data_IF_907042652133
#
_entry.id   IF_907042652133
#
_cell.length_a   1.000
_cell.length_b   1.000
_cell.length_c   1.000
_cell.angle_alpha   90.00
_cell.angle_beta   90.00
_cell.angle_gamma   90.00
#
_symmetry.space_group_name_H-M   'P 1'
#
loop_
_entity.id
_entity.type
_entity.pdbx_description
1 polymer ?
#
# COMPACT_ATOMS: atom_id res chain seq x y z
N UNK A 1 -52.18 -49.11 -33.94
CA UNK A 1 -52.96 -48.72 -33.34
C UNK A 1 -54.34 -49.46 -32.42
N UNK A 2 -54.66 -49.83 -31.56
CA UNK A 2 -54.80 -49.17 -30.15
C UNK A 2 -53.85 -49.69 -28.45
N UNK A 3 -54.03 -48.89 -27.77
CA UNK A 3 -53.38 -49.49 -26.62
C UNK A 3 -54.69 -50.08 -26.07
N UNK A 4 -53.85 -51.02 -24.79
CA UNK A 4 -54.86 -51.43 -23.53
C UNK A 4 -53.68 -51.84 -22.46
N UNK A 5 -54.51 -50.86 -21.07
CA UNK A 5 -54.24 -51.47 -19.91
C UNK A 5 -53.37 -52.46 -19.56
N UNK A 6 -52.47 -52.41 -18.50
CA UNK A 6 -52.23 -52.90 -17.52
C UNK A 6 -51.43 -52.92 -16.58
N UNK A 7 -51.67 -52.23 -15.23
CA UNK A 7 -51.13 -52.52 -13.83
C UNK A 7 -50.71 -53.86 -13.37
N UNK A 8 -49.63 -53.45 -12.65
CA UNK A 8 -48.50 -54.30 -11.19
C UNK A 8 -47.75 -55.61 -12.15
N UNK A 9 -46.79 -55.66 -11.26
CA UNK A 9 -45.71 -56.63 -10.32
C UNK A 9 -44.30 -56.10 -10.80
N UNK A 10 -44.10 -55.51 -8.99
CA UNK A 10 -43.38 -56.21 -8.09
C UNK A 10 -42.15 -56.83 -8.17
N UNK A 11 -41.11 -55.75 -7.30
CA UNK A 11 -39.87 -56.75 -7.39
C UNK A 11 -39.01 -55.52 -6.52
N UNK A 12 -39.09 -55.10 -6.07
CA UNK A 12 -37.81 -54.20 -5.78
C UNK A 12 -36.10 -54.89 -6.08
N UNK A 13 -35.61 -54.26 -6.07
CA UNK A 13 -34.38 -54.19 -6.09
C UNK A 13 -33.17 -53.05 -6.09
N UNK A 14 -32.44 -53.07 -5.62
CA UNK A 14 -31.62 -51.95 -5.68
C UNK A 14 -30.24 -51.45 -6.36
N UNK A 15 -30.41 -50.03 -6.38
CA UNK A 15 -29.41 -49.14 -6.79
C UNK A 15 -28.14 -49.74 -7.59
N UNK A 16 -28.15 -48.36 -9.11
CA UNK A 16 -26.85 -47.95 -8.48
C UNK A 16 -26.94 -46.57 -9.93
N UNK A 17 -27.36 -45.85 -9.89
CA UNK A 17 -26.88 -44.28 -10.71
C UNK A 17 -25.93 -43.97 -9.91
N UNK A 18 -24.79 -44.29 -10.65
CA UNK A 18 -23.86 -43.23 -10.64
C UNK A 18 -23.59 -42.29 -10.97
N UNK A 19 -24.37 -40.61 -10.67
CA UNK A 19 -24.45 -39.47 -10.64
C UNK A 19 -22.88 -38.84 -10.17
N UNK A 20 -21.90 -39.12 -11.14
CA UNK A 20 -20.70 -38.28 -10.72
C UNK A 20 -20.91 -36.84 -10.26
N UNK A 21 -21.47 -36.20 -9.20
CA UNK A 21 -21.09 -34.81 -9.08
C UNK A 21 -20.02 -34.44 -9.11
N UNK A 22 -19.56 -33.69 -10.17
CA UNK A 22 -18.27 -33.18 -9.54
C UNK A 22 -18.63 -31.72 -9.06
N UNK A 23 -18.43 -31.99 -7.72
CA UNK A 23 -18.38 -30.14 -6.86
C UNK A 23 -17.15 -29.84 -7.10
N UNK A 24 -17.14 -28.83 -8.03
CA UNK A 24 -16.38 -28.04 -8.05
C UNK A 24 -15.89 -27.41 -6.89
N UNK A 25 -15.05 -27.63 -5.69
CA UNK A 25 -15.09 -26.78 -4.82
C UNK A 25 -14.16 -25.68 -5.59
N UNK A 26 -14.85 -24.28 -5.62
CA UNK A 26 -13.99 -23.24 -5.75
C UNK A 26 -13.30 -22.80 -4.86
N UNK A 27 -12.41 -23.10 -4.76
CA UNK A 27 -11.41 -22.61 -3.59
C UNK A 27 -10.77 -21.08 -4.41
N UNK A 28 -11.63 -20.32 -4.50
CA UNK A 28 -11.09 -18.92 -4.40
C UNK A 28 -10.40 -18.30 -3.98
N UNK A 29 -9.05 -17.69 -4.04
CA UNK A 29 -7.95 -17.20 -3.28
C UNK A 29 -8.85 -15.53 -2.88
N UNK A 30 -9.79 -16.09 -2.11
CA UNK A 30 -10.18 -14.76 -1.48
C UNK A 30 -11.60 -15.25 -0.11
N UNK A 31 -11.12 -15.98 0.36
CA UNK A 31 -12.16 -16.92 1.61
C UNK A 31 -11.51 -16.59 3.04
N UNK A 32 -11.09 -15.41 3.02
CA UNK A 32 -11.08 -14.40 4.73
C UNK A 32 -11.37 -13.96 5.26
N UNK A 33 -12.14 -13.73 6.15
CA UNK A 33 -12.56 -12.23 6.59
C UNK A 33 -11.99 -10.97 6.47
N UNK A 34 -12.89 -10.06 6.00
CA UNK A 34 -12.61 -8.40 5.87
C UNK A 34 -11.24 -8.41 6.62
N UNK A 35 -9.90 -7.27 6.51
CA UNK A 35 -9.44 -7.15 7.59
C UNK A 35 -9.88 -5.97 8.43
N UNK A 36 -11.16 -5.05 7.86
CA UNK A 36 -11.88 -4.74 8.44
C UNK A 36 -12.56 -4.72 9.34
N UNK A 37 -13.21 -6.05 9.37
CA UNK A 37 -14.70 -6.37 9.84
C UNK A 37 -14.27 -6.07 11.64
N UNK A 38 -13.13 -6.36 12.27
CA UNK A 38 -13.41 -6.11 13.45
C UNK A 38 -12.66 -5.04 13.97
N UNK A 39 -12.52 -4.09 13.54
CA UNK A 39 -12.07 -2.64 13.56
C UNK A 39 -12.74 -1.88 15.44
N UNK A 40 -11.41 -1.52 16.04
CA UNK A 40 -11.84 -0.94 17.50
C UNK A 40 -11.79 0.55 17.16
N UNK A 41 -13.35 0.93 17.78
CA UNK A 41 -13.01 2.67 17.92
C UNK A 41 -12.30 3.34 18.97
N UNK A 42 -12.07 4.06 18.64
CA UNK A 42 -11.62 5.38 19.06
C UNK A 42 -10.72 6.91 19.00
N UNK A 43 -9.79 6.97 19.69
CA UNK A 43 -9.47 8.50 19.05
C UNK A 43 -8.12 8.08 20.08
N UNK A 44 -6.68 8.41 19.32
CA UNK A 44 -5.66 8.12 19.93
C UNK A 44 -4.40 9.11 19.57
N UNK A 45 -4.11 9.68 20.92
CA UNK A 45 -3.15 11.63 20.35
C UNK A 45 -1.63 10.58 19.84
N UNK A 46 -0.85 11.19 18.95
CA UNK A 46 0.49 10.63 18.50
C UNK A 46 1.03 11.89 18.43
N UNK A 47 2.89 11.83 18.47
CA UNK A 47 3.51 12.35 18.02
C UNK A 47 4.52 11.91 16.37
N UNK A 48 4.37 12.65 15.34
CA UNK A 48 4.98 12.42 13.85
C UNK A 48 5.88 13.13 14.04
N UNK A 49 7.17 12.66 13.64
CA UNK A 49 8.19 13.19 12.83
C UNK A 49 8.37 12.15 11.53
N UNK A 50 8.12 12.78 10.42
CA UNK A 50 7.87 12.65 8.47
C UNK A 50 8.78 13.79 8.03
N UNK A 51 9.43 12.19 7.38
CA UNK A 51 10.46 12.73 6.33
C UNK A 51 10.46 12.18 5.06
N UNK A 52 11.00 13.07 3.91
CA UNK A 52 11.06 12.44 2.21
C UNK A 52 11.87 13.53 2.03
N UNK A 53 13.06 12.66 0.91
CA UNK A 53 13.94 13.83 0.48
C UNK A 53 12.72 15.10 -0.62
N UNK A 54 13.39 16.38 -0.11
CA UNK A 54 12.27 17.28 -1.49
C UNK A 54 12.99 17.63 -2.68
N UNK A 55 14.20 17.30 -2.79
CA UNK A 55 15.10 17.12 -4.06
C UNK A 55 15.44 15.70 -4.46
N UNK A 56 15.53 15.04 -5.66
CA UNK A 56 15.41 13.88 -5.81
C UNK A 56 16.18 14.16 -7.48
N UNK A 57 16.82 12.94 -7.95
CA UNK A 57 17.19 12.74 -9.27
C UNK A 57 16.17 11.29 -10.05
N UNK A 58 16.41 11.15 -10.92
CA UNK A 58 15.48 10.01 -12.31
C UNK A 58 16.38 9.14 -11.56
N UNK A 59 15.39 7.83 -11.20
CA UNK A 59 16.02 6.42 -10.89
C UNK A 59 16.54 6.44 -10.24
N UNK A 60 16.77 7.84 -9.04
CA UNK A 60 17.33 7.23 -7.54
C UNK A 60 16.52 7.03 -6.72
N UNK A 61 16.56 6.18 -5.62
CA UNK A 61 16.40 5.49 -4.34
C UNK A 61 16.18 6.16 -3.05
N UNK A 62 15.04 6.27 -3.06
CA UNK A 62 14.54 7.74 -1.57
C UNK A 62 14.16 6.32 -0.77
N UNK A 63 14.28 7.24 0.91
CA UNK A 63 13.13 6.45 1.79
C UNK A 63 11.96 7.82 2.15
N UNK A 64 10.92 7.24 2.18
CA UNK A 64 10.32 8.32 2.96
C UNK A 64 9.55 7.41 4.65
N UNK A 65 9.92 8.55 4.83
CA UNK A 65 9.67 7.76 6.50
C UNK A 65 9.03 8.37 7.66
N UNK A 66 8.15 7.54 8.75
CA UNK A 66 7.36 8.37 9.41
C UNK A 66 7.66 7.63 10.66
N UNK A 67 8.15 8.07 11.75
CA UNK A 67 8.25 7.85 13.14
C UNK A 67 7.17 8.42 13.97
N UNK A 68 6.31 7.39 14.36
CA UNK A 68 4.84 7.58 14.95
C UNK A 68 4.94 7.33 16.28
N UNK A 69 5.20 7.98 17.34
CA UNK A 69 4.92 7.67 18.33
C UNK A 69 3.89 7.41 19.57
N UNK A 70 3.28 7.07 20.34
CA UNK A 70 1.89 6.99 20.41
C UNK A 70 2.21 7.61 22.09
N UNK A 71 1.18 8.69 21.89
CA UNK A 71 1.31 9.72 23.29
C UNK A 71 0.05 9.90 23.70
N UNK A 72 -0.87 8.42 23.95
CA UNK A 72 -1.96 8.03 24.25
C UNK A 72 -1.65 7.04 25.86
N UNK A 73 -2.52 7.30 26.08
CA UNK A 73 -2.96 6.12 27.60
C UNK A 73 -3.20 5.24 26.67
N UNK A 74 -3.30 4.84 25.87
CA UNK A 74 -4.38 3.44 24.90
C UNK A 74 -3.65 3.01 24.13
N UNK A 75 -3.26 1.64 23.69
CA UNK A 75 -2.79 0.82 23.12
C UNK A 75 -3.69 1.11 21.61
N UNK A 76 -2.96 1.71 20.28
CA UNK A 76 -3.19 1.47 19.24
C UNK A 76 -3.70 0.26 18.29
N UNK A 77 -4.72 -0.13 18.23
CA UNK A 77 -5.32 -1.21 17.62
C UNK A 77 -4.59 -2.06 16.74
N UNK A 78 -4.42 -0.84 15.81
CA UNK A 78 -3.71 -1.21 14.48
C UNK A 78 -3.11 0.35 13.58
N UNK A 79 -2.07 0.40 14.09
CA UNK A 79 -1.49 1.98 13.35
C UNK A 79 -1.38 1.05 11.86
N UNK A 80 -1.68 1.86 10.49
CA UNK A 80 -1.62 1.83 9.58
C UNK A 80 -1.44 3.13 8.81
N UNK A 81 -0.44 3.53 7.79
CA UNK A 81 -0.64 4.98 7.05
C UNK A 81 -0.46 4.34 5.61
N UNK A 82 -1.85 5.46 5.03
CA UNK A 82 -1.62 5.51 3.68
C UNK A 82 -1.04 6.65 3.31
N UNK A 83 -0.70 6.19 1.90
CA UNK A 83 0.48 7.70 0.84
C UNK A 83 -0.25 7.46 -0.40
N UNK A 84 -0.55 8.57 -0.50
CA UNK A 84 -1.24 9.36 -1.89
C UNK A 84 -0.46 10.57 -2.52
N UNK A 85 -1.00 10.56 -3.66
CA UNK A 85 -0.98 11.62 -4.18
C UNK A 85 -2.00 12.69 -3.61
N UNK A 86 -1.33 14.33 -3.27
CA UNK A 86 -2.45 15.19 -2.91
C UNK A 86 -3.01 16.17 -4.72
N UNK A 87 -4.84 15.76 -4.31
CA UNK A 87 -5.63 16.10 -4.90
C UNK A 87 -6.16 15.02 -6.25
N UNK A 88 -5.39 14.04 -6.22
CA UNK A 88 -5.67 12.57 -6.82
C UNK A 88 -6.69 11.69 -6.12
N UNK A 89 -7.10 11.75 -4.57
CA UNK A 89 -7.90 11.09 -3.76
C UNK A 89 -7.05 9.40 -3.50
N UNK A 90 -8.25 8.29 -3.17
CA UNK A 90 -7.68 7.10 -3.42
C UNK A 90 -8.13 6.60 -4.58
N UNK A 91 -8.05 7.19 -5.72
CA UNK A 91 -8.39 6.50 -6.95
C UNK A 91 -7.11 5.99 -7.44
N UNK A 92 -5.82 6.38 -7.06
CA UNK A 92 -4.50 6.40 -7.45
C UNK A 92 -3.73 4.93 -6.56
N UNK A 93 -3.02 4.80 -6.99
CA UNK A 93 -2.20 3.97 -5.82
C UNK A 93 -1.24 4.80 -5.86
N UNK A 94 -0.77 3.99 -4.37
CA UNK A 94 0.25 5.01 -3.78
C UNK A 94 1.43 5.10 -4.81
N UNK A 95 2.64 6.40 -4.49
CA UNK A 95 3.60 6.94 -5.23
C UNK A 95 2.98 7.12 -6.78
N UNK A 96 1.90 7.38 -7.16
CA UNK A 96 1.47 6.90 -8.38
C UNK A 96 -0.17 8.37 -8.68
N UNK A 97 0.40 8.98 -9.58
CA UNK A 97 -0.46 10.33 -10.36
C UNK A 97 -1.59 9.75 -11.30
N UNK A 98 -2.81 10.19 -10.71
CA UNK A 98 -3.95 10.06 -11.59
C UNK A 98 -3.95 10.50 -12.93
N UNK A 99 -4.17 9.81 -14.12
CA UNK A 99 -4.47 10.40 -15.70
C UNK A 99 -5.77 10.16 -15.44
N UNK A 100 -6.52 11.52 -16.29
CA UNK A 100 -7.94 11.34 -16.46
C UNK A 100 -8.19 11.24 -18.23
N UNK A 101 -6.77 11.05 -19.09
CA UNK A 101 -7.37 10.66 -20.36
C UNK A 101 -8.73 9.68 -20.66
N UNK A 102 -9.41 9.92 -21.29
CA UNK A 102 -10.05 8.89 -21.90
C UNK A 102 -9.24 7.99 -22.66
N UNK A 103 -9.88 6.26 -22.50
CA UNK A 103 -9.26 5.42 -23.34
C UNK A 103 -8.37 4.37 -22.83
N UNK A 104 -8.64 4.86 -21.38
CA UNK A 104 -7.39 4.50 -20.44
C UNK A 104 -7.41 3.06 -19.60
N UNK A 105 -7.35 2.05 -20.29
CA UNK A 105 -7.83 0.83 -18.96
C UNK A 105 -7.23 0.82 -17.26
N UNK A 106 -6.13 1.69 -16.92
CA UNK A 106 -5.91 2.28 -15.95
C UNK A 106 -5.86 3.62 -15.61
N UNK A 107 -6.02 4.27 -14.90
CA UNK A 107 -5.50 5.82 -14.60
C UNK A 107 -4.72 5.95 -13.94
N UNK A 108 -4.72 5.31 -12.99
CA UNK A 108 -2.96 5.13 -12.41
C UNK A 108 -1.95 5.55 -13.20
N UNK A 109 -1.15 5.82 -12.56
CA UNK A 109 0.65 6.36 -13.53
C UNK A 109 1.64 6.46 -12.24
N UNK A 110 2.74 5.35 -12.49
CA UNK A 110 3.74 5.29 -11.34
C UNK A 110 4.44 6.79 -11.48
N UNK A 111 4.82 7.05 -10.29
CA UNK A 111 5.58 8.54 -10.70
C UNK A 111 7.04 7.45 -9.79
N UNK A 112 6.78 6.91 -8.23
CA UNK A 112 7.65 5.98 -7.86
C UNK A 112 7.44 4.55 -7.90
N UNK A 113 8.90 3.97 -7.82
CA UNK A 113 8.07 2.56 -7.64
C UNK A 113 8.49 2.23 -6.22
N UNK A 114 7.33 1.54 -5.99
CA UNK A 114 7.68 0.97 -3.99
C UNK A 114 8.73 -0.34 -3.99
N UNK A 115 9.47 -0.19 -3.88
CA UNK A 115 11.06 -1.34 -3.90
C UNK A 115 10.53 -2.39 -2.45
N UNK A 116 10.66 -1.72 -0.95
CA UNK A 116 10.11 -1.65 0.08
C UNK A 116 9.25 -1.29 0.60
N UNK A 117 8.29 -2.03 1.30
CA UNK A 117 6.89 -0.83 2.40
C UNK A 117 7.58 -1.50 3.96
N UNK A 118 6.71 -1.16 5.09
CA UNK A 118 6.75 -1.01 6.21
C UNK A 118 5.58 -2.11 6.52
N UNK A 119 5.26 -3.18 5.47
CA UNK A 119 4.30 -3.88 5.21
C UNK A 119 3.12 -4.45 4.34
N UNK A 120 2.31 -5.24 4.49
CA UNK A 120 1.46 -5.68 3.16
C UNK A 120 0.39 -5.51 4.03
N UNK A 121 -0.90 -5.38 3.36
CA UNK A 121 -2.33 -5.14 3.13
C UNK A 121 -3.31 -5.16 1.79
N UNK A 122 -4.25 -5.31 1.64
CA UNK A 122 -4.81 -5.81 0.85
C UNK A 122 -5.71 -4.43 -0.05
N UNK A 123 -5.13 -3.29 0.35
CA UNK A 123 -4.83 -1.94 0.21
C UNK A 123 -3.82 -1.29 -1.02
N UNK A 124 -3.94 -0.76 -2.12
CA UNK A 124 -2.80 -0.43 -2.90
C UNK A 124 -1.72 0.53 -2.44
N UNK A 125 -2.60 1.21 -1.36
CA UNK A 125 -2.41 2.69 -0.48
C UNK A 125 -1.42 2.82 0.95
N UNK A 126 -1.86 1.49 1.21
CA UNK A 126 -2.46 1.96 2.83
C UNK A 126 -1.57 0.32 2.74
N UNK A 127 -0.39 0.77 4.55
CA UNK A 127 0.14 -0.10 4.84
C UNK A 127 -0.06 0.07 6.48
N UNK A 128 -0.75 -1.40 6.86
CA UNK A 128 -0.28 -1.86 8.18
C UNK A 128 1.20 -1.84 9.11
N UNK A 129 0.76 -1.41 10.14
CA UNK A 129 2.64 -1.67 10.98
C UNK A 129 1.94 -2.71 12.20
N UNK A 130 0.33 -2.60 12.64
CA UNK A 130 0.13 -3.43 13.83
C UNK A 130 -0.22 -2.86 14.66
N UNK A 131 -0.40 -3.27 16.00
CA UNK A 131 -0.57 -2.51 17.24
C UNK A 131 0.35 -1.59 17.44
N UNK A 132 0.13 -0.79 18.06
CA UNK A 132 1.24 -0.04 18.90
C UNK A 132 0.67 0.20 20.47
N UNK A 133 1.73 0.11 21.13
CA UNK A 133 1.46 0.49 22.72
C UNK A 133 1.52 1.71 23.02
N UNK A 134 0.98 2.38 24.61
CA UNK A 134 1.08 3.28 24.83
C UNK A 134 2.78 3.77 25.10
N UNK A 135 3.28 5.06 24.40
CA UNK A 135 4.74 5.12 25.19
C UNK A 135 5.80 4.51 24.14
N UNK A 136 4.98 3.93 23.02
CA UNK A 136 6.10 3.11 22.14
C UNK A 136 6.20 3.96 21.48
N UNK A 137 7.28 3.30 20.03
CA UNK A 137 7.60 4.26 18.67
C UNK A 137 7.74 3.01 17.70
N UNK A 138 6.73 3.36 16.67
CA UNK A 138 6.86 2.69 15.62
C UNK A 138 7.75 3.46 14.43
N UNK A 139 8.75 3.27 13.85
CA UNK A 139 8.93 3.46 12.11
C UNK A 139 8.33 2.79 11.07
N UNK A 140 7.41 3.69 10.01
CA UNK A 140 6.96 3.31 8.66
C UNK A 140 8.07 3.68 8.00
N UNK A 141 8.70 3.09 7.01
CA UNK A 141 9.77 3.37 5.96
C UNK A 141 9.23 2.70 4.65
N UNK A 142 9.27 3.38 3.60
CA UNK A 142 9.09 2.79 1.87
C UNK A 142 10.56 3.30 1.44
N UNK A 143 10.82 2.16 0.73
CA UNK A 143 12.06 2.88 0.14
C UNK A 143 11.69 2.61 -1.47
N UNK A 144 11.97 4.00 -2.34
CA UNK A 144 10.94 3.90 -3.52
C UNK A 144 11.80 4.61 -4.55
N UNK A 145 11.71 4.20 -5.70
CA UNK A 145 12.85 4.36 -6.91
C UNK A 145 12.21 5.38 -7.92
N UNK A 146 12.41 6.72 -8.02
CA UNK A 146 11.71 7.88 -8.85
C UNK A 146 11.90 7.29 -10.18
N UNK A 147 10.80 7.36 -10.75
CA UNK A 147 10.55 7.27 -12.52
C UNK A 147 10.34 8.30 -13.44
N UNK A 148 9.41 9.24 -13.03
CA UNK A 148 8.88 10.50 -13.54
C UNK A 148 9.17 11.49 -12.71
N UNK A 149 10.07 12.58 -13.68
CA UNK A 149 10.48 14.02 -13.56
C UNK A 149 9.41 14.56 -13.58
N UNK A 150 9.21 15.40 -12.85
CA UNK A 150 8.43 16.35 -12.00
C UNK A 150 8.48 17.06 -10.86
N UNK A 151 7.47 17.67 -10.85
CA UNK A 151 6.88 18.21 -9.55
C UNK A 151 5.66 17.84 -8.70
N UNK A 152 6.05 17.21 -7.58
CA UNK A 152 4.69 16.18 -6.66
C UNK A 152 4.52 16.92 -5.70
N UNK A 153 3.22 16.51 -5.08
CA UNK A 153 3.09 16.54 -3.98
C UNK A 153 2.45 15.52 -3.09
N UNK A 154 3.03 14.73 -2.24
CA UNK A 154 2.85 13.23 -1.22
C UNK A 154 1.82 13.81 -0.54
N UNK A 155 0.53 12.75 0.09
CA UNK A 155 0.26 13.02 1.11
C UNK A 155 0.42 11.82 2.01
N UNK A 156 0.23 12.04 3.35
CA UNK A 156 0.31 10.55 3.85
C UNK A 156 -0.72 10.82 5.21
N UNK A 157 -1.37 9.86 5.89
CA UNK A 157 -2.36 10.04 6.41
C UNK A 157 -1.74 8.72 7.58
N UNK A 158 -2.39 9.13 8.72
CA UNK A 158 -2.43 7.63 9.84
C UNK A 158 -4.28 7.49 10.00
N UNK A 159 -3.75 6.15 10.27
CA UNK A 159 -4.95 5.56 11.02
C UNK A 159 -4.70 4.99 12.17
N UNK A 160 -5.86 4.59 13.17
CA UNK A 160 -5.53 2.97 14.08
C UNK A 160 -6.28 1.53 14.11
N UNK A 161 -7.13 1.66 12.56
CA UNK A 161 -7.10 0.40 12.17
C UNK A 161 -7.70 1.25 10.48
N UNK A 162 -7.92 0.08 10.26
CA UNK A 162 -7.15 -0.37 8.26
C UNK A 162 -9.00 0.85 7.67
N UNK A 163 -9.95 0.45 8.34
CA UNK A 163 -11.75 1.15 7.95
C UNK A 163 -11.74 2.67 8.70
N UNK A 164 -10.71 2.99 9.24
CA UNK A 164 -10.50 4.34 10.06
C UNK A 164 -10.98 4.77 10.86
N UNK A 165 -12.41 3.81 11.78
CA UNK A 165 -12.64 4.14 12.90
C UNK A 165 -12.02 4.51 14.50
N UNK A 166 -10.58 3.75 13.88
CA UNK A 166 -9.64 4.09 15.26
C UNK A 166 -8.73 5.32 14.66
N UNK A 167 -9.40 6.65 15.37
CA UNK A 167 -8.92 7.63 14.35
C UNK A 167 -7.48 8.33 15.38
N UNK A 168 -6.40 8.51 14.55
CA UNK A 168 -5.23 9.01 15.16
C UNK A 168 -4.96 10.77 14.85
N UNK A 169 -4.67 10.97 15.83
CA UNK A 169 -4.88 12.64 15.98
C UNK A 169 -3.63 13.15 16.61
N UNK A 170 -3.10 14.39 16.04
CA UNK A 170 -1.73 15.07 16.73
C UNK A 170 -2.08 15.64 17.93
N UNK A 171 -1.13 16.33 18.58
CA UNK A 171 -1.36 17.47 20.11
C UNK A 171 -2.51 18.25 19.61
N UNK A 172 -2.92 19.03 18.37
CA UNK A 172 -3.92 19.87 18.11
C UNK A 172 -5.45 19.24 17.94
N UNK A 173 -5.83 17.69 17.95
CA UNK A 173 -6.64 17.40 18.01
C UNK A 173 -7.20 16.80 16.17
N UNK A 174 -5.98 17.51 15.70
CA UNK A 174 -6.22 17.09 14.26
C UNK A 174 -5.63 16.04 13.89
N UNK A 175 -6.20 15.47 12.25
CA UNK A 175 -6.11 13.89 12.20
C UNK A 175 -4.42 13.95 11.66
N UNK A 176 -3.60 13.09 12.14
CA UNK A 176 -2.32 12.64 12.18
C UNK A 176 -1.78 12.70 10.61
N UNK A 177 -1.54 13.37 9.69
CA UNK A 177 -1.61 14.00 8.20
C UNK A 177 -0.58 14.82 7.75
N UNK A 178 -0.08 14.67 6.66
CA UNK A 178 1.21 15.53 6.32
C UNK A 178 0.97 15.82 4.81
N UNK A 179 1.91 16.56 4.02
CA UNK A 179 2.79 16.46 3.11
C UNK A 179 3.74 16.98 2.34
N UNK A 180 4.06 16.30 1.22
CA UNK A 180 5.85 16.48 1.46
C UNK A 180 5.86 17.02 -0.08
N UNK A 181 6.47 18.28 -0.43
CA UNK A 181 6.81 18.66 -2.00
C UNK A 181 7.95 18.16 -2.39
N UNK A 182 7.74 17.66 -3.46
CA UNK A 182 9.11 16.82 -4.01
C UNK A 182 9.26 17.43 -5.46
N UNK A 183 10.52 17.36 -6.06
CA UNK A 183 11.05 17.90 -7.62
C UNK A 183 11.72 16.59 -7.51
N UNK A 184 11.27 16.43 -8.66
CA UNK A 184 12.22 14.58 -9.64
C UNK A 184 13.06 15.62 -11.07
N UNK A 185 14.14 15.89 -10.61
CA UNK A 185 14.86 16.05 -11.96
C UNK A 185 15.22 14.99 -13.07
N UNK A 186 15.09 15.86 -14.49
CA UNK A 186 15.56 14.48 -15.39
C UNK A 186 16.67 14.14 -15.41
N UNK A 187 18.06 14.34 -15.14
CA UNK A 187 19.03 13.92 -14.63
C UNK A 187 18.71 12.52 -14.11
N UNK A 188 19.60 11.36 -14.65
CA UNK A 188 19.50 10.41 -13.52
C UNK A 188 20.46 10.31 -12.14
N UNK A 189 20.12 9.49 -11.41
CA UNK A 189 21.39 9.15 -10.74
C UNK A 189 22.30 8.80 -11.22
N UNK A 190 23.72 9.36 -10.86
CA UNK A 190 24.90 8.21 -11.60
C UNK A 190 25.11 7.40 -11.03
N UNK A 191 25.80 6.47 -11.36
CA UNK A 191 26.37 5.32 -10.37
C UNK A 191 27.50 5.03 -11.21
N UNK A 192 28.65 4.53 -11.08
CA UNK A 192 29.74 4.22 -11.22
C UNK A 192 30.07 2.21 -10.33
N UNK A 193 30.78 1.64 -11.18
CA UNK A 193 31.57 0.34 -10.35
C UNK A 193 32.83 0.91 -9.83
N UNK A 194 33.27 0.65 -8.94
CA UNK A 194 34.56 0.83 -7.51
C UNK A 194 35.44 -0.65 -8.17
N UNK A 195 37.09 -0.18 -7.60
CA UNK A 195 37.72 -1.20 -7.63
C UNK A 195 37.29 -2.72 -7.15
N UNK A 196 36.16 -2.96 -6.30
CA UNK A 196 35.63 -4.20 -5.50
C UNK A 196 34.77 -4.20 -6.88
N UNK A 197 34.38 -3.94 -7.88
CA UNK A 197 33.21 -4.68 -8.59
C UNK A 197 31.77 -4.39 -7.71
N UNK A 198 31.72 -3.19 -7.15
CA UNK A 198 30.70 -2.88 -6.20
C UNK A 198 30.09 -1.67 -7.07
N UNK A 199 28.52 -1.55 -7.26
CA UNK A 199 28.03 0.00 -8.26
C UNK A 199 28.10 0.67 -6.99
N UNK A 200 28.96 1.71 -6.88
CA UNK A 200 28.84 3.27 -6.00
C UNK A 200 27.87 4.20 -6.76
N UNK A 201 26.85 4.64 -5.98
CA UNK A 201 26.22 5.93 -6.89
C UNK A 201 26.51 7.21 -6.00
N UNK A 202 26.59 8.16 -6.97
CA UNK A 202 26.93 9.60 -7.28
C UNK A 202 26.24 10.37 -6.92
N UNK A 203 26.27 11.29 -5.63
CA UNK A 203 25.33 11.62 -5.14
C UNK A 203 24.95 13.06 -6.40
N UNK A 204 23.43 13.61 -6.89
CA UNK A 204 23.41 14.35 -7.67
C UNK A 204 23.88 15.72 -7.06
N UNK A 205 25.03 16.42 -7.90
CA UNK A 205 25.70 17.58 -7.45
C UNK A 205 27.18 17.57 -6.58
N UNK A 206 27.93 16.58 -6.92
CA UNK A 206 29.24 16.05 -6.81
C UNK A 206 30.28 16.43 -8.01
N UNK A 207 29.53 17.14 -9.36
CA UNK A 207 30.77 17.17 -10.32
C UNK A 207 31.54 18.52 -10.58
N UNK A 208 31.52 19.44 -9.50
CA UNK A 208 31.85 20.81 -9.05
C UNK A 208 33.08 20.81 -8.39
N UNK A 209 33.58 19.64 -8.04
CA UNK A 209 34.74 19.71 -7.29
C UNK A 209 36.04 18.88 -7.55
N UNK A 210 36.27 18.29 -8.53
CA UNK A 210 37.04 17.44 -9.66
C UNK A 210 37.60 18.18 -10.59
N UNK A 211 37.51 19.15 -11.23
CA UNK A 211 38.10 19.84 -12.26
C UNK A 211 39.18 21.08 -11.51
N UNK A 212 40.02 20.57 -10.68
CA UNK A 212 41.27 21.21 -10.37
C UNK A 212 42.63 20.61 -9.97
N UNK A 213 43.06 20.02 -10.72
CA UNK A 213 44.29 20.27 -11.23
C UNK A 213 44.89 20.46 -12.52
#
# INVERSE_FOLDING_TARGET
MPGRDAILRGGTAAAAAVALTLAATVAGCGGGERQDANDADGTYKVAVDASFPARQALADESELRLVVANRSGKRIPNLAATVEMAGDGDQAQAFSRLDESTGLASRSRPVWIVDQGPGMTAYSDTWAYGPLEPGKTATLSWQVSAISAGRYRIRWRLAGSLGGRAKVVQSDDQQAQGTFDVTIGRAPAQARVDADGQVVRVPAGGDEAAAGR
#
